data_IF_205523911423
#
_entry.id   IF_205523911423
#
_cell.length_a   1.000
_cell.length_b   1.000
_cell.length_c   1.000
_cell.angle_alpha   90.00
_cell.angle_beta   90.00
_cell.angle_gamma   90.00
#
_symmetry.space_group_name_H-M   'P 1'
#
loop_
_entity.id
_entity.type
_entity.pdbx_description
1 polymer ?
#
# COMPACT_ATOMS: atom_id res chain seq x y z
N UNK A 1 20.41 -2.26 -1.38
CA UNK A 1 19.10 -2.25 -0.17
C UNK A 1 17.88 -4.05 -0.80
N UNK A 2 18.16 -4.93 0.29
CA UNK A 2 17.04 -5.94 0.02
C UNK A 2 15.57 -5.84 0.11
N UNK A 3 15.01 -5.92 -0.91
CA UNK A 3 13.81 -5.83 -0.54
C UNK A 3 13.38 -7.01 -0.24
N UNK A 4 12.20 -6.95 0.87
CA UNK A 4 11.75 -8.21 1.64
C UNK A 4 10.06 -8.83 1.71
N UNK A 5 9.60 -8.06 0.09
CA UNK A 5 8.74 -8.40 -0.40
C UNK A 5 8.97 -9.00 -1.76
N UNK A 6 7.83 -10.10 -2.30
CA UNK A 6 7.72 -10.38 -3.71
C UNK A 6 6.47 -9.75 -4.54
N UNK A 7 5.28 -9.61 -3.60
CA UNK A 7 4.47 -9.32 -4.30
C UNK A 7 3.85 -7.89 -3.75
N UNK A 8 3.39 -6.88 -4.10
CA UNK A 8 2.28 -5.90 -3.58
C UNK A 8 0.81 -5.67 -4.25
N UNK A 9 0.28 -5.69 -3.26
CA UNK A 9 -1.18 -5.20 -3.85
C UNK A 9 -1.68 -3.84 -3.08
N UNK A 10 -2.29 -3.17 -4.26
CA UNK A 10 -2.40 -1.64 -3.65
C UNK A 10 -3.66 -1.62 -3.87
N UNK A 11 -4.44 -1.18 -2.64
CA UNK A 11 -5.81 -1.25 -2.33
C UNK A 11 -6.34 0.30 -2.31
N UNK A 12 -7.36 0.94 -3.61
CA UNK A 12 -7.13 2.48 -3.94
C UNK A 12 -6.47 2.83 -5.34
N UNK A 13 -6.65 2.79 -5.89
CA UNK A 13 -5.74 3.19 -7.30
C UNK A 13 -5.88 4.82 -7.81
N UNK A 14 -6.27 5.37 -7.09
CA UNK A 14 -6.25 6.90 -7.19
C UNK A 14 -4.64 7.44 -7.54
N UNK A 15 -4.61 8.80 -6.75
CA UNK A 15 -3.17 9.57 -6.93
C UNK A 15 -2.08 8.79 -6.89
N UNK A 16 -2.33 8.44 -5.41
CA UNK A 16 -1.31 7.73 -4.23
C UNK A 16 -0.52 6.78 -4.76
N UNK A 17 -1.77 5.54 -5.23
CA UNK A 17 -1.98 4.10 -5.20
C UNK A 17 -1.39 4.38 -6.62
N UNK A 18 -1.86 4.88 -7.38
CA UNK A 18 -1.21 4.75 -9.12
C UNK A 18 0.07 5.26 -9.09
N UNK A 19 0.39 6.05 -7.97
CA UNK A 19 1.61 6.72 -7.90
C UNK A 19 2.73 5.47 -7.74
N UNK A 20 2.47 4.78 -6.36
CA UNK A 20 3.17 3.82 -6.08
C UNK A 20 3.24 2.93 -7.31
N UNK A 21 2.17 2.08 -7.41
CA UNK A 21 2.65 1.35 -8.80
C UNK A 21 3.34 1.86 -9.74
N UNK A 22 3.33 2.86 -10.17
CA UNK A 22 4.15 3.53 -11.49
C UNK A 22 5.85 3.96 -10.65
N UNK A 23 5.97 4.31 -9.58
CA UNK A 23 7.03 4.28 -9.32
C UNK A 23 7.85 3.18 -9.68
N UNK A 24 7.24 1.93 -8.99
CA UNK A 24 8.01 0.72 -8.68
C UNK A 24 8.22 -0.16 -10.17
N UNK A 25 7.34 0.44 -11.71
CA UNK A 25 7.58 0.00 -12.71
C UNK A 25 8.61 0.47 -13.35
N UNK A 26 8.80 2.20 -13.34
CA UNK A 26 9.83 3.04 -13.74
C UNK A 26 10.76 2.51 -13.45
N UNK A 27 11.11 1.86 -12.41
CA UNK A 27 12.50 2.18 -11.47
C UNK A 27 12.93 0.72 -11.45
N UNK A 28 12.28 -0.32 -12.25
CA UNK A 28 12.02 -1.99 -12.17
C UNK A 28 12.16 -2.71 -11.48
N UNK A 29 11.75 -2.35 -9.97
CA UNK A 29 11.40 -2.93 -8.64
C UNK A 29 10.94 -4.38 -8.89
N UNK A 30 11.62 -5.48 -8.25
CA UNK A 30 11.01 -6.53 -9.05
C UNK A 30 10.17 -7.38 -7.78
N UNK A 31 8.87 -6.70 -8.40
CA UNK A 31 7.62 -6.60 -7.43
C UNK A 31 6.59 -7.25 -8.04
N UNK A 32 5.92 -8.85 -8.11
CA UNK A 32 4.55 -8.62 -9.03
C UNK A 32 3.74 -7.45 -8.21
N UNK A 33 2.92 -7.19 -9.38
CA UNK A 33 2.05 -5.78 -8.69
C UNK A 33 0.74 -6.28 -9.00
N UNK A 34 0.37 -6.23 -8.10
CA UNK A 34 -1.41 -6.08 -7.58
C UNK A 34 -2.43 -5.24 -7.23
N UNK A 35 -3.63 -5.06 -7.64
CA UNK A 35 -4.60 -4.19 -7.44
C UNK A 35 -6.05 -3.72 -7.35
N UNK A 36 -6.27 -3.26 -6.55
CA UNK A 36 -7.65 -3.16 -6.82
C UNK A 36 -8.42 -1.55 -6.39
N UNK A 37 -9.89 -1.19 -6.93
CA UNK A 37 -10.02 -0.35 -6.26
C UNK A 37 -11.70 -0.71 -6.02
N UNK A 38 -12.10 0.49 -4.85
CA UNK A 38 -13.51 0.24 -4.65
C UNK A 38 -14.86 0.47 -5.95
N UNK A 39 -13.56 1.41 -7.02
CA UNK A 39 -14.74 1.30 -8.17
C UNK A 39 -13.96 0.06 -9.17
N UNK A 40 -14.85 -1.04 -9.99
CA UNK A 40 -14.28 -1.67 -10.54
C UNK A 40 -13.94 -1.34 -11.81
N UNK A 41 -14.22 -0.35 -12.30
CA UNK A 41 -13.66 0.47 -13.76
C UNK A 41 -12.32 0.88 -13.54
N UNK A 42 -11.78 1.40 -12.61
CA UNK A 42 -10.65 1.98 -12.06
C UNK A 42 -9.66 0.62 -12.03
N UNK A 43 -9.97 -0.48 -11.47
CA UNK A 43 -9.49 -1.59 -11.41
C UNK A 43 -8.86 -2.04 -13.04
N UNK A 44 -10.21 -2.20 -13.79
CA UNK A 44 -9.80 -2.66 -15.50
C UNK A 44 -9.20 -2.03 -15.92
N UNK A 45 -9.60 -0.48 -15.74
CA UNK A 45 -8.66 0.70 -16.47
C UNK A 45 -7.01 0.33 -15.89
N UNK A 46 -6.12 0.57 -14.87
CA UNK A 46 -5.10 0.43 -14.52
C UNK A 46 -4.46 -0.93 -14.64
N UNK A 47 -5.21 -2.23 -15.21
CA UNK A 47 -5.20 -3.94 -16.29
C UNK A 47 -4.74 -3.30 -16.78
N UNK A 48 -5.85 -2.64 -17.71
CA UNK A 48 -5.31 -2.57 -19.55
C UNK A 48 -4.15 -1.96 -19.88
N UNK A 49 -3.97 -1.38 -19.06
CA UNK A 49 -2.72 -0.31 -19.33
C UNK A 49 -1.35 -0.53 -18.81
N UNK A 50 -1.87 -1.94 -17.97
CA UNK A 50 -0.40 -2.63 -17.57
C UNK A 50 0.06 -2.02 -16.33
N UNK A 51 -0.87 -1.63 -15.70
CA UNK A 51 -0.43 -0.82 -14.03
C UNK A 51 -0.33 -2.21 -13.14
N UNK A 52 -1.33 -2.83 -13.24
CA UNK A 52 -1.11 -4.02 -12.37
C UNK A 52 -1.13 -5.19 -13.11
N UNK A 53 -1.17 -6.42 -12.72
CA UNK A 53 -1.24 -7.75 -12.73
C UNK A 53 -1.95 -9.00 -12.77
N UNK A 54 -3.03 -8.34 -12.66
CA UNK A 54 -4.28 -9.18 -12.13
C UNK A 54 -5.03 -9.84 -13.11
N UNK A 55 -5.03 -11.24 -13.08
CA UNK A 55 -6.00 -11.84 -14.11
C UNK A 55 -7.60 -11.57 -14.38
N UNK A 56 -7.93 -11.15 -15.22
CA UNK A 56 -9.53 -11.43 -16.15
C UNK A 56 -9.63 -10.08 -14.99
N UNK A 57 -8.90 -9.09 -14.26
CA UNK A 57 -9.42 -7.91 -13.73
C UNK A 57 -9.47 -8.35 -11.79
N UNK A 58 -9.09 -10.16 -12.04
CA UNK A 58 -9.70 -10.34 -10.66
C UNK A 58 -8.26 -10.48 -9.47
N UNK A 59 -8.17 -10.37 -8.62
CA UNK A 59 -7.17 -10.80 -7.54
C UNK A 59 -7.01 -12.42 -7.48
N UNK A 60 -5.80 -12.58 -8.00
CA UNK A 60 -5.35 -14.49 -7.34
C UNK A 60 -4.84 -14.25 -6.17
N UNK A 61 -5.37 -15.59 -5.33
CA UNK A 61 -5.17 -15.63 -3.99
C UNK A 61 -3.58 -15.43 -4.26
N UNK A 62 -2.85 -14.63 -2.86
CA UNK A 62 -1.12 -14.09 -3.16
C UNK A 62 -1.08 -15.48 -2.17
N UNK A 63 0.35 -16.02 -2.14
CA UNK A 63 0.82 -16.89 -1.41
C UNK A 63 2.07 -16.58 -1.07
N UNK A 64 2.67 -16.13 -1.87
CA UNK A 64 4.22 -15.59 -0.66
C UNK A 64 4.19 -14.12 -0.42
N UNK A 65 5.31 -13.63 0.18
CA UNK A 65 5.37 -12.72 0.82
C UNK A 65 5.04 -10.99 0.28
N UNK A 66 3.87 -10.40 0.86
CA UNK A 66 3.45 -9.56 0.53
C UNK A 66 3.25 -8.40 1.44
N UNK A 67 3.52 -7.26 0.87
CA UNK A 67 3.05 -5.76 1.65
C UNK A 67 1.82 -5.28 0.12
N UNK A 68 0.66 -5.18 1.83
CA UNK A 68 -0.60 -4.94 1.17
C UNK A 68 -0.47 -3.23 1.62
N UNK A 69 -0.85 -1.87 0.52
CA UNK A 69 -0.98 -1.19 1.12
C UNK A 69 -2.44 -0.10 0.52
N UNK A 70 -2.89 0.27 1.69
CA UNK A 70 -4.27 0.49 2.05
C UNK A 70 -3.86 2.25 1.32
N UNK A 71 -4.60 2.90 0.48
CA UNK A 71 -4.45 4.19 -0.49
C UNK A 71 -5.62 4.35 -0.73
N UNK A 72 -6.94 4.21 -0.32
CA UNK A 72 -8.30 4.61 -0.58
C UNK A 72 -8.49 6.08 1.17
N UNK A 73 -9.44 6.23 0.81
CA UNK A 73 -10.30 7.22 1.49
C UNK A 73 -10.18 6.50 2.93
N UNK A 74 -9.77 7.11 4.27
CA UNK A 74 -9.84 6.61 5.61
C UNK A 74 -10.91 5.71 5.86
N UNK A 75 -11.99 6.05 5.67
CA UNK A 75 -13.34 6.17 5.87
C UNK A 75 -14.00 5.18 5.40
N UNK A 76 -13.06 4.52 3.95
CA UNK A 76 -13.53 3.50 3.41
C UNK A 76 -12.61 2.19 4.02
N UNK A 77 -11.62 2.12 4.98
CA UNK A 77 -10.59 1.06 5.23
C UNK A 77 -11.59 -0.43 5.42
N UNK A 78 -12.62 -0.50 6.56
CA UNK A 78 -13.32 -1.76 6.65
C UNK A 78 -13.59 -2.42 5.21
N UNK A 79 -14.19 -1.32 4.47
CA UNK A 79 -15.16 -1.61 2.90
C UNK A 79 -13.62 -2.78 2.17
N UNK A 80 -12.71 -1.69 1.81
CA UNK A 80 -11.40 -1.98 1.63
C UNK A 80 -10.68 -3.66 1.78
N UNK A 81 -10.65 -3.36 3.17
CA UNK A 81 -10.60 -4.67 3.28
C UNK A 81 -11.40 -6.36 3.26
N UNK A 82 -12.22 -5.93 3.15
CA UNK A 82 -13.31 -6.80 2.74
C UNK A 82 -13.15 -7.48 1.57
N UNK A 83 -12.88 -6.85 0.64
CA UNK A 83 -12.41 -7.12 -0.94
C UNK A 83 -11.08 -7.82 -0.82
N UNK A 84 -10.58 -7.91 0.03
CA UNK A 84 -9.14 -8.73 -0.27
C UNK A 84 -9.18 -9.56 1.08
N UNK A 85 -9.72 -10.03 1.77
CA UNK A 85 -9.65 -10.65 3.37
C UNK A 85 -9.07 -11.99 2.93
N UNK A 86 -9.62 -12.51 1.60
CA UNK A 86 -9.42 -14.15 1.31
C UNK A 86 -8.18 -14.07 0.04
N UNK A 87 -7.60 -13.04 -0.12
CA UNK A 87 -6.70 -12.92 -1.23
C UNK A 87 -5.74 -13.09 -1.21
N UNK A 88 -4.96 -13.32 0.29
CA UNK A 88 -3.54 -13.69 0.58
C UNK A 88 -3.28 -14.67 1.97
N UNK A 89 -2.26 -14.76 2.18
CA UNK A 89 -1.82 -15.57 2.75
C UNK A 89 -1.47 -14.85 4.42
N UNK A 90 -1.80 -15.05 5.28
CA UNK A 90 -2.41 -14.49 6.43
C UNK A 90 -0.95 -14.63 7.37
N UNK A 91 0.02 -15.62 7.30
CA UNK A 91 1.52 -15.34 7.59
C UNK A 91 1.99 -14.70 7.20
N UNK A 92 2.13 -14.23 5.97
CA UNK A 92 3.32 -13.56 4.52
C UNK A 92 2.71 -12.42 4.40
N UNK A 93 2.05 -11.60 5.05
CA UNK A 93 1.04 -10.47 4.69
C UNK A 93 2.21 -9.15 5.49
N UNK A 94 2.48 -7.97 5.53
CA UNK A 94 2.48 -6.57 5.80
C UNK A 94 1.40 -5.96 5.31
N UNK A 95 0.42 -5.08 6.44
CA UNK A 95 0.06 -4.04 6.17
C UNK A 95 0.54 -3.01 6.02
N UNK A 96 0.51 -2.11 5.59
CA UNK A 96 0.35 -0.04 5.95
C UNK A 96 -0.42 0.71 4.59
N UNK A 97 -0.99 1.82 5.01
CA UNK A 97 -1.54 2.62 5.09
C UNK A 97 -0.94 3.94 4.56
N UNK A 98 -1.57 4.42 3.46
CA UNK A 98 -1.51 6.18 2.63
C UNK A 98 -1.94 7.63 3.84
N UNK A 99 -2.71 7.05 4.62
CA UNK A 99 -3.71 8.14 5.36
C UNK A 99 -2.93 8.86 6.25
N UNK A 100 -3.37 10.55 6.03
CA UNK A 100 -2.75 11.73 6.84
C UNK A 100 -3.74 11.23 8.68
N UNK A 101 -4.78 11.28 8.70
CA UNK A 101 -5.78 10.65 9.69
C UNK A 101 -5.91 9.07 9.50
N UNK A 102 -4.87 8.87 11.65
CA UNK A 102 -5.56 7.76 11.69
C UNK A 102 -6.60 7.22 12.33
N UNK A 103 -6.91 8.21 12.98
CA UNK A 103 -8.81 7.96 13.77
C UNK A 103 -9.19 7.02 13.20
N UNK A 104 -9.72 6.85 12.22
CA UNK A 104 -10.36 5.80 11.65
C UNK A 104 -9.83 4.19 11.25
N UNK A 105 -8.72 4.67 10.97
CA UNK A 105 -7.49 3.10 10.47
C UNK A 105 -7.48 2.60 12.25
N UNK A 106 -7.51 3.25 13.40
CA UNK A 106 -6.82 2.86 14.79
C UNK A 106 -8.41 2.38 14.98
N UNK A 107 -9.77 2.65 15.10
CA UNK A 107 -10.96 1.91 15.45
C UNK A 107 -10.84 0.74 14.83
N UNK A 108 -10.77 0.50 13.19
CA UNK A 108 -10.45 -0.59 12.73
C UNK A 108 -9.94 -1.55 13.29
N UNK A 109 -8.32 -0.99 13.41
CA UNK A 109 -7.57 -1.97 13.93
C UNK A 109 -7.39 -2.73 15.58
N UNK A 110 -8.38 -1.92 16.31
CA UNK A 110 -9.08 -1.92 17.47
C UNK A 110 -9.71 -3.18 17.07
N UNK A 111 -10.78 -3.15 16.74
CA UNK A 111 -11.55 -4.34 16.10
C UNK A 111 -11.12 -5.64 15.18
N UNK A 112 -9.72 -5.26 14.64
CA UNK A 112 -8.89 -6.64 13.73
C UNK A 112 -7.66 -6.76 14.60
N UNK A 113 -7.58 -6.77 15.78
CA UNK A 113 -6.50 -6.93 16.83
C UNK A 113 -5.38 -7.90 15.86
N UNK A 114 -5.38 -8.97 14.90
CA UNK A 114 -4.63 -9.87 14.00
C UNK A 114 -4.13 -9.24 13.21
N UNK A 115 -4.93 -8.29 12.66
CA UNK A 115 -4.59 -7.41 11.36
C UNK A 115 -3.78 -6.32 11.75
N UNK A 116 -4.43 -5.35 12.95
CA UNK A 116 -3.70 -4.73 13.91
C UNK A 116 -1.76 -5.47 14.28
N UNK A 117 -1.32 -6.62 14.26
CA UNK A 117 -0.32 -7.11 14.98
C UNK A 117 0.62 -7.10 13.57
N UNK A 118 0.10 -7.10 12.46
CA UNK A 118 0.96 -6.82 11.33
C UNK A 118 1.02 -5.54 10.44
N UNK A 119 0.63 -4.70 11.17
CA UNK A 119 0.24 -3.48 10.74
C UNK A 119 1.17 -2.41 10.75
N UNK A 120 2.14 -1.56 10.03
CA UNK A 120 2.74 -0.20 10.16
C UNK A 120 2.05 0.83 9.44
N UNK A 121 1.54 1.65 10.09
CA UNK A 121 0.97 2.68 10.10
C UNK A 121 2.12 3.91 8.99
N UNK A 122 1.47 4.11 7.86
CA UNK A 122 2.52 5.26 7.01
C UNK A 122 1.61 6.21 6.66
N UNK A 123 2.43 7.87 6.24
CA UNK A 123 1.54 8.68 5.98
C UNK A 123 2.86 9.33 5.41
N UNK A 124 2.83 9.38 3.79
CA UNK A 124 3.38 10.15 2.84
C UNK A 124 3.09 11.56 2.64
N UNK A 125 3.91 12.08 3.09
CA UNK A 125 3.96 13.79 3.13
C UNK A 125 3.89 14.47 1.51
N UNK A 126 2.88 13.81 0.40
CA UNK A 126 3.04 13.73 -0.82
C UNK A 126 1.69 13.52 -1.72
N UNK A 127 1.43 14.31 -2.41
CA UNK A 127 0.12 14.54 -2.64
C UNK A 127 -0.24 15.89 -3.82
N UNK A 128 -1.37 15.76 -3.70
CA UNK A 128 -1.63 17.58 -4.76
C UNK A 128 -3.22 17.44 -4.69
N UNK A 129 -3.36 18.51 -5.33
CA UNK A 129 -5.43 18.23 -5.71
C UNK A 129 -5.59 18.01 -6.33
N UNK A 130 -5.62 17.25 -7.30
CA UNK A 130 -5.58 16.46 -8.35
C UNK A 130 -5.81 15.37 -7.51
N UNK A 131 -7.08 14.32 -8.29
CA UNK A 131 -7.52 12.97 -8.07
C UNK A 131 -7.50 12.52 -9.12
N UNK A 132 -7.80 10.97 -8.35
CA UNK A 132 -8.19 9.76 -9.48
C UNK A 132 -6.55 8.88 -10.35
N UNK A 133 -6.92 8.43 -11.04
CA UNK A 133 -5.84 7.68 -11.54
C UNK A 133 -4.82 8.02 -12.43
N UNK A 134 -5.88 8.90 -13.43
CA UNK A 134 -5.18 9.35 -14.72
C UNK A 134 -3.84 10.65 -14.19
N UNK A 135 -3.94 10.75 -12.87
CA UNK A 135 -2.74 11.99 -12.12
C UNK A 135 -2.26 11.51 -11.52
N UNK A 136 -1.67 9.80 -11.59
CA UNK A 136 -0.28 9.31 -11.05
C UNK A 136 1.12 9.91 -12.14
N UNK A 137 2.27 10.04 -10.49
CA UNK A 137 3.59 10.34 -11.19
C UNK A 137 4.10 9.76 -10.40
N UNK A 138 4.98 8.77 -11.31
CA UNK A 138 6.35 8.49 -10.51
C UNK A 138 7.53 8.90 -9.77
N UNK A 139 7.12 10.63 -9.89
CA UNK A 139 8.33 10.98 -8.53
C UNK A 139 7.52 11.46 -7.86
N UNK A 140 6.28 11.17 -7.58
CA UNK A 140 5.66 12.01 -6.16
C UNK A 140 5.89 11.53 -5.30
N UNK A 141 6.58 10.90 -4.94
CA UNK A 141 7.68 10.40 -3.04
C UNK A 141 9.08 10.89 -3.75
N UNK A 142 9.39 10.96 -4.38
CA UNK A 142 11.13 11.65 -4.77
C UNK A 142 11.19 12.52 -3.52
N UNK A 143 12.41 12.11 -3.06
CA UNK A 143 12.50 13.40 -1.39
C UNK A 143 11.61 13.67 -0.63
N UNK A 144 10.91 13.19 -1.01
CA UNK A 144 9.48 13.60 -0.09
C UNK A 144 9.32 12.83 1.40
N UNK A 145 8.81 13.45 2.46
CA UNK A 145 8.68 12.81 3.81
C UNK A 145 8.32 11.51 3.86
N UNK A 146 8.44 10.08 4.48
CA UNK A 146 6.97 9.62 4.81
C UNK A 146 7.56 9.29 6.29
N UNK A 147 6.45 9.50 7.10
CA UNK A 147 6.19 9.57 8.38
C UNK A 147 5.89 7.68 8.88
N UNK A 148 6.54 7.27 9.06
CA UNK A 148 6.07 5.78 9.88
C UNK A 148 5.87 5.16 11.29
N UNK A 149 4.96 4.54 12.16
CA UNK A 149 4.60 4.20 13.50
C UNK A 149 4.25 2.96 12.96
N UNK A 150 4.66 1.95 14.52
CA UNK A 150 4.29 0.63 14.34
C UNK A 150 2.99 1.09 15.69
N UNK A 151 1.85 0.24 15.58
CA UNK A 151 0.44 -0.09 15.96
C UNK A 151 0.85 0.20 17.89
N UNK A 152 1.62 -0.51 17.70
CA UNK A 152 2.17 -1.08 19.82
C UNK A 152 3.27 -0.30 19.89
N UNK A 153 3.96 0.55 19.09
CA UNK A 153 5.19 1.59 19.44
C UNK A 153 6.20 1.05 19.53
N UNK A 154 6.21 -0.10 18.96
CA UNK A 154 8.15 -0.61 18.87
C UNK A 154 8.38 -0.52 17.61
N UNK A 155 9.85 0.56 17.88
CA UNK A 155 10.18 0.97 16.74
C UNK A 155 10.97 0.25 16.22
N UNK A 156 11.97 -1.16 16.07
CA UNK A 156 12.39 -2.08 16.31
C UNK A 156 11.70 -3.07 15.65
N UNK A 157 10.72 -3.65 15.45
CA UNK A 157 9.95 -4.17 14.48
C UNK A 157 10.44 -4.36 13.18
N UNK A 158 10.47 -5.56 13.01
CA UNK A 158 10.94 -5.89 12.15
C UNK A 158 10.30 -5.81 10.70
N UNK A 159 8.76 -5.63 11.11
CA UNK A 159 7.93 -5.10 9.72
C UNK A 159 7.95 -3.59 9.61
N UNK A 160 8.12 -2.80 10.55
CA UNK A 160 8.69 -0.94 10.60
C UNK A 160 10.03 -1.28 9.36
N UNK A 161 10.86 -2.17 9.82
CA UNK A 161 12.43 -1.56 8.90
C UNK A 161 11.99 -2.53 7.54
N UNK A 162 10.84 -3.24 7.06
CA UNK A 162 10.45 -3.79 5.64
C UNK A 162 9.43 -2.62 5.15
N UNK A 163 8.56 -2.13 5.55
CA UNK A 163 8.10 -0.99 5.08
C UNK A 163 8.92 0.02 5.29
N UNK A 164 9.57 0.51 5.60
CA UNK A 164 10.93 1.63 5.74
C UNK A 164 11.73 1.34 4.57
N UNK A 165 12.32 -0.06 4.76
CA UNK A 165 13.09 0.14 2.45
C UNK A 165 12.20 0.44 1.87
N UNK A 166 10.69 -0.12 1.62
CA UNK A 166 9.91 -0.14 0.68
C UNK A 166 10.02 1.39 0.54
N UNK A 167 9.55 2.24 1.12
CA UNK A 167 9.40 3.86 0.65
C UNK A 167 10.83 4.16 0.30
N UNK A 168 11.88 3.66 1.02
CA UNK A 168 12.90 4.88 0.68
C UNK A 168 13.69 4.00 -0.71
N UNK A 169 12.80 3.19 -1.27
CA UNK A 169 13.25 2.24 -2.33
C UNK A 169 12.65 3.12 -3.82
N UNK A 170 11.07 3.67 -3.10
CA UNK A 170 10.60 4.84 -4.00
C UNK A 170 10.53 5.77 -3.52
N UNK A 171 12.04 6.56 -3.13
CA UNK A 171 12.80 7.50 -3.13
C UNK A 171 12.41 8.44 -1.80
N UNK A 172 11.75 8.35 -1.33
CA UNK A 172 11.10 9.09 0.01
C UNK A 172 12.66 8.88 1.15
N UNK A 173 12.28 10.18 2.33
CA UNK A 173 13.28 10.07 3.23
C UNK A 173 12.26 9.50 4.28
N UNK A 174 12.30 8.43 5.02
CA UNK A 174 11.53 8.03 5.95
C UNK A 174 12.16 8.25 7.14
N UNK A 175 10.94 8.95 7.77
CA UNK A 175 11.54 8.96 9.58
C UNK A 175 10.26 8.11 10.59
N UNK A 176 10.75 7.32 11.45
CA UNK A 176 9.79 6.40 12.53
C UNK A 176 9.37 7.71 13.83
N UNK A 177 7.89 7.44 14.33
CA UNK A 177 7.78 8.11 15.86
C UNK A 177 8.06 7.06 16.41
#
# INVERSE_FOLDING_TARGET
>A
MELSFKNILVVGLGLIGGSILKTIKELNIPLEVYGLDLDEEVTKKANNIGLINNIDNQLRKIEEDCLIVFSVPSLSIERAFELIEDSFNDEKVIFTDTFSSKSKLLEFLESNTKVGEKFVMSHPIAGSEKSGLANYNSLLFKDKLVVLSAVNGDKDNKKLNKVKNFWELLGSKVTIL
#
